data_IF_339456408405
#
_entry.id   IF_339456408405
#
_cell.length_a   1.000
_cell.length_b   1.000
_cell.length_c   1.000
_cell.angle_alpha   90.00
_cell.angle_beta   90.00
_cell.angle_gamma   90.00
#
_symmetry.space_group_name_H-M   'P 1'
#
loop_
_entity.id
_entity.type
_entity.pdbx_description
1 polymer ?
#
# COMPACT_ATOMS: atom_id res chain seq x y z
N UNK A 1 -37.86 1.49 -50.10
CA UNK A 1 -38.37 0.94 -48.78
C UNK A 1 -37.20 0.27 -48.09
N UNK A 2 -35.66 -0.09 -48.06
CA UNK A 2 -34.84 -0.52 -48.01
C UNK A 2 -33.95 0.55 -46.92
N UNK A 3 -34.04 1.55 -47.06
CA UNK A 3 -33.52 2.87 -45.97
C UNK A 3 -34.52 2.73 -45.10
N UNK A 4 -35.57 2.44 -44.79
CA UNK A 4 -36.49 2.61 -43.55
C UNK A 4 -36.03 1.19 -42.59
N UNK A 5 -35.58 0.44 -42.70
CA UNK A 5 -34.74 -0.78 -42.36
C UNK A 5 -33.47 -0.71 -42.03
N UNK A 6 -32.73 -0.46 -43.01
CA UNK A 6 -31.65 -0.20 -41.89
C UNK A 6 -31.46 0.82 -40.90
N UNK A 7 -32.17 2.13 -40.62
CA UNK A 7 -32.33 2.85 -39.57
C UNK A 7 -32.26 2.26 -38.40
N UNK A 8 -33.37 1.61 -38.04
CA UNK A 8 -34.07 0.50 -36.87
C UNK A 8 -32.80 -0.59 -36.69
N UNK A 9 -32.07 -0.93 -37.50
CA UNK A 9 -31.42 -2.20 -37.49
C UNK A 9 -29.51 -1.65 -36.96
N UNK A 10 -29.37 -0.18 -37.38
CA UNK A 10 -28.13 0.61 -36.81
C UNK A 10 -28.62 0.88 -35.06
N UNK A 11 -29.64 1.57 -34.93
CA UNK A 11 -30.00 1.61 -33.57
C UNK A 11 -30.11 0.12 -32.82
N UNK A 12 -30.58 -0.47 -33.19
CA UNK A 12 -30.50 -1.70 -32.47
C UNK A 12 -28.85 -1.95 -32.17
N UNK A 13 -28.21 -2.22 -33.43
CA UNK A 13 -26.33 -2.61 -33.42
C UNK A 13 -26.21 -1.48 -31.94
N UNK A 14 -26.58 -0.13 -32.39
CA UNK A 14 -25.70 0.79 -31.26
C UNK A 14 -26.34 0.79 -29.72
N UNK A 15 -27.47 0.07 -29.91
CA UNK A 15 -27.92 0.22 -28.30
C UNK A 15 -27.58 -1.17 -27.52
N UNK A 16 -27.45 -2.22 -28.57
CA UNK A 16 -26.42 -3.63 -27.97
C UNK A 16 -25.08 -3.50 -27.30
N UNK A 17 -24.31 -2.65 -28.22
CA UNK A 17 -23.37 -1.86 -28.08
C UNK A 17 -22.90 -1.24 -26.63
N UNK A 18 -24.27 -0.28 -26.82
CA UNK A 18 -24.15 0.79 -25.45
C UNK A 18 -24.26 -0.57 -23.73
N UNK A 19 -25.33 -1.36 -24.05
CA UNK A 19 -25.87 -2.54 -23.01
C UNK A 19 -24.43 -3.28 -22.54
N UNK A 20 -23.75 -3.95 -24.14
CA UNK A 20 -22.29 -4.56 -23.75
C UNK A 20 -21.34 -3.86 -23.18
N UNK A 21 -21.32 -2.66 -23.23
CA UNK A 21 -20.07 -1.89 -22.41
C UNK A 21 -20.43 -1.17 -21.52
N UNK A 22 -21.67 -0.97 -20.75
CA UNK A 22 -22.37 -0.47 -19.63
C UNK A 22 -22.39 -1.46 -18.30
N UNK A 23 -22.10 -2.99 -18.75
CA UNK A 23 -22.36 -4.32 -17.70
C UNK A 23 -21.18 -4.60 -17.29
N UNK A 24 -19.31 -4.21 -17.91
CA UNK A 24 -18.29 -3.99 -17.34
C UNK A 24 -18.23 -3.49 -16.39
N UNK A 25 -19.07 -3.47 -15.20
CA UNK A 25 -18.09 -2.87 -14.15
C UNK A 25 -16.64 -3.80 -13.48
N UNK A 26 -16.32 -2.82 -13.34
CA UNK A 26 -14.53 -3.49 -13.10
C UNK A 26 -14.91 -3.72 -11.33
N UNK A 27 -14.88 -4.21 -11.44
CA UNK A 27 -15.19 -4.92 -9.87
C UNK A 27 -13.79 -4.85 -9.19
N UNK A 28 -13.14 -3.61 -9.42
CA UNK A 28 -12.40 -3.13 -8.26
C UNK A 28 -12.24 -4.30 -7.43
N UNK A 29 -12.55 -4.86 -6.76
CA UNK A 29 -11.88 -6.26 -5.34
C UNK A 29 -10.51 -5.78 -5.77
N UNK A 30 -9.90 -5.44 -4.81
CA UNK A 30 -8.90 -4.56 -4.33
C UNK A 30 -7.95 -5.70 -4.24
N UNK A 31 -7.10 -5.58 -5.51
CA UNK A 31 -6.24 -7.34 -5.88
C UNK A 31 -5.26 -7.94 -5.14
N UNK A 32 -5.93 -8.41 -3.85
CA UNK A 32 -5.33 -9.20 -3.36
C UNK A 32 -3.71 -9.46 -3.82
N UNK A 33 -2.40 -8.78 -2.80
CA UNK A 33 -1.25 -8.81 -3.74
C UNK A 33 -1.05 -9.98 -3.31
N UNK A 34 -0.51 -11.09 -4.94
CA UNK A 34 0.21 -12.41 -4.70
C UNK A 34 0.91 -12.40 -3.73
N UNK A 35 1.53 -11.41 -3.01
CA UNK A 35 2.68 -11.40 -2.30
C UNK A 35 2.40 -10.63 -1.21
N UNK A 36 2.93 -11.07 0.25
CA UNK A 36 3.30 -10.62 1.87
C UNK A 36 4.08 -10.11 1.73
N UNK A 37 4.39 -8.86 2.55
CA UNK A 37 5.61 -8.27 3.02
C UNK A 37 5.94 -9.42 3.98
N UNK A 38 7.38 -9.24 3.94
CA UNK A 38 8.42 -10.39 5.20
C UNK A 38 8.75 -9.41 6.15
N UNK A 39 8.79 -8.37 6.19
CA UNK A 39 10.15 -7.63 7.26
C UNK A 39 11.28 -7.87 6.38
N UNK A 40 12.37 -6.48 6.64
CA UNK A 40 13.38 -6.48 6.97
C UNK A 40 14.49 -7.50 7.46
N UNK A 41 14.07 -8.35 8.63
CA UNK A 41 14.87 -9.29 9.11
C UNK A 41 14.67 -10.56 7.96
N UNK A 42 13.87 -10.66 6.99
CA UNK A 42 14.33 -12.19 6.27
C UNK A 42 14.96 -11.35 4.84
N UNK A 43 15.63 -10.35 5.25
CA UNK A 43 16.73 -9.24 4.06
C UNK A 43 18.03 -9.51 4.87
N UNK A 44 17.91 -9.94 6.37
CA UNK A 44 19.50 -9.63 7.27
C UNK A 44 20.16 -10.77 6.79
N UNK A 45 20.81 -11.66 7.89
CA UNK A 45 22.27 -11.46 7.79
C UNK A 45 23.06 -12.32 7.17
N UNK A 46 22.65 -13.38 6.23
CA UNK A 46 22.91 -14.28 5.75
C UNK A 46 22.75 -14.01 3.96
N UNK A 47 22.18 -12.71 3.59
CA UNK A 47 22.70 -12.40 2.23
C UNK A 47 22.76 -10.81 2.45
N UNK A 48 22.21 -9.94 3.26
CA UNK A 48 22.55 -8.31 2.78
C UNK A 48 23.47 -7.67 4.36
N UNK A 49 23.69 -8.61 5.32
CA UNK A 49 24.94 -7.96 6.42
C UNK A 49 26.05 -8.44 5.94
N UNK A 50 26.36 -9.17 4.74
CA UNK A 50 27.94 -10.10 4.20
C UNK A 50 28.50 -8.46 3.82
N UNK A 51 30.02 -8.16 3.98
CA UNK A 51 30.58 -7.15 3.63
C UNK A 51 30.71 -7.31 2.51
N UNK A 52 31.00 -8.39 1.72
CA UNK A 52 31.20 -8.20 0.04
C UNK A 52 29.96 -8.31 -0.67
N UNK A 53 28.91 -8.30 0.36
CA UNK A 53 27.41 -7.31 -0.78
C UNK A 53 26.87 -6.39 -0.19
N UNK A 54 28.15 -5.33 0.21
CA UNK A 54 27.81 -4.34 0.54
C UNK A 54 27.05 -3.90 1.49
N UNK A 55 26.91 -4.66 2.55
CA UNK A 55 26.22 -4.70 3.99
C UNK A 55 24.63 -3.50 3.96
N UNK A 56 24.50 -4.37 3.14
CA UNK A 56 22.82 -2.91 2.25
C UNK A 56 22.17 -2.84 3.99
N UNK A 57 22.00 -4.20 4.79
CA UNK A 57 21.46 -4.48 5.93
C UNK A 57 21.87 -3.53 7.27
N UNK A 58 22.82 -3.30 7.56
CA UNK A 58 23.82 -2.38 8.20
C UNK A 58 23.31 -0.93 7.73
N UNK A 59 23.54 -0.71 6.29
CA UNK A 59 23.47 0.66 5.60
C UNK A 59 22.30 1.07 5.18
N UNK A 60 21.22 0.56 6.09
CA UNK A 60 19.43 0.86 5.91
C UNK A 60 18.78 1.12 7.78
N UNK A 61 20.16 0.44 8.46
CA UNK A 61 19.92 0.28 9.72
C UNK A 61 20.15 2.05 10.29
N UNK A 62 20.91 2.54 9.60
CA UNK A 62 21.55 4.15 10.15
C UNK A 62 20.93 4.73 8.91
N UNK A 63 19.84 4.22 7.99
CA UNK A 63 19.44 5.30 7.48
C UNK A 63 18.20 6.35 8.05
N UNK A 64 17.96 7.30 7.30
CA UNK A 64 16.49 8.29 7.77
C UNK A 64 15.49 7.24 7.55
N UNK A 65 15.08 5.83 6.70
CA UNK A 65 14.18 5.09 6.72
C UNK A 65 13.65 4.67 7.83
N UNK A 66 14.91 4.04 8.40
CA UNK A 66 14.19 3.30 9.40
C UNK A 66 14.15 3.83 10.95
N UNK A 67 15.05 4.93 10.82
CA UNK A 67 14.78 5.97 11.88
C UNK A 67 13.07 7.16 11.97
N UNK A 68 12.61 6.99 10.82
CA UNK A 68 11.49 7.37 10.43
C UNK A 68 10.46 7.12 11.86
N UNK A 69 10.13 6.29 12.46
CA UNK A 69 9.57 6.00 13.72
C UNK A 69 9.71 6.10 14.35
N UNK A 70 10.75 6.85 14.94
CA UNK A 70 11.18 7.26 16.31
C UNK A 70 10.74 8.52 16.40
N UNK A 71 10.11 9.77 14.84
CA UNK A 71 9.66 10.84 14.67
C UNK A 71 8.13 10.89 15.36
N UNK A 72 7.84 9.48 15.59
CA UNK A 72 6.24 9.46 15.81
C UNK A 72 6.42 8.85 17.36
N UNK A 73 7.75 9.36 17.98
CA UNK A 73 7.12 8.51 19.64
C UNK A 73 7.60 9.67 20.37
N UNK A 74 7.31 10.81 19.76
CA UNK A 74 7.82 12.58 20.71
C UNK A 74 6.39 13.13 20.80
N UNK A 75 6.19 14.14 21.86
CA UNK A 75 5.16 14.44 22.52
C UNK A 75 4.87 15.47 21.47
N UNK A 76 5.83 16.00 20.73
CA UNK A 76 5.60 17.09 19.47
C UNK A 76 4.38 16.49 18.30
N UNK A 77 5.23 15.00 17.95
CA UNK A 77 3.71 14.13 17.35
C UNK A 77 2.49 13.52 17.52
N UNK A 78 2.67 13.35 18.94
CA UNK A 78 1.43 13.19 19.52
C UNK A 78 0.62 14.40 19.76
N UNK A 79 0.99 15.68 19.87
CA UNK A 79 -0.22 16.67 20.00
C UNK A 79 -0.41 17.00 18.34
N UNK A 80 0.18 16.16 17.85
CA UNK A 80 -0.50 16.74 16.11
C UNK A 80 -1.06 15.34 15.67
N UNK A 81 -0.98 14.43 16.21
CA UNK A 81 -2.70 13.56 15.95
C UNK A 81 -3.65 13.81 17.17
N UNK A 82 -3.24 14.43 18.40
CA UNK A 82 -4.71 14.65 18.76
C UNK A 82 -5.07 16.26 17.89
N UNK A 83 -4.12 17.21 17.58
CA UNK A 83 -4.44 18.42 16.48
C UNK A 83 -5.65 17.27 15.65
N UNK A 84 -4.91 16.22 14.73
CA UNK A 84 -5.93 15.74 13.74
C UNK A 84 -7.14 15.11 14.32
N UNK A 85 -7.80 15.55 15.70
CA UNK A 85 -8.70 14.66 16.44
C UNK A 85 -8.72 13.02 16.48
N UNK A 86 -7.35 12.24 16.46
CA UNK A 86 -6.73 10.93 17.26
C UNK A 86 -6.72 10.99 18.45
N UNK A 87 -7.20 9.85 19.02
CA UNK A 87 -7.61 9.82 20.37
C UNK A 87 -5.48 8.62 20.73
N UNK A 88 -5.12 8.23 19.93
CA UNK A 88 -4.04 7.04 19.79
C UNK A 88 -2.77 8.28 19.83
N UNK A 89 -1.54 7.78 20.39
CA UNK A 89 -0.31 8.19 20.11
C UNK A 89 0.15 8.25 18.80
N UNK A 90 0.78 9.39 17.80
CA UNK A 90 0.64 9.41 16.89
C UNK A 90 2.06 8.11 16.37
N UNK A 91 2.79 7.41 16.59
CA UNK A 91 3.13 6.05 16.65
C UNK A 91 2.23 4.72 16.37
N UNK A 92 1.14 5.24 16.99
CA UNK A 92 -0.27 3.92 16.68
C UNK A 92 -1.56 4.56 15.42
N UNK A 93 -1.70 5.95 15.84
CA UNK A 93 -2.32 6.77 14.26
C UNK A 93 -2.17 5.69 12.99
N UNK A 94 -3.09 5.45 12.74
CA UNK A 94 -2.91 4.56 10.85
C UNK A 94 -2.75 5.65 10.09
N UNK A 95 -2.96 6.65 10.65
CA UNK A 95 -2.60 8.06 9.59
C UNK A 95 -1.59 8.84 9.10
N UNK A 96 -0.62 8.38 10.25
CA UNK A 96 0.85 9.04 10.50
C UNK A 96 1.66 7.56 9.54
N UNK A 97 1.56 6.04 10.86
CA UNK A 97 2.18 5.00 10.27
C UNK A 97 2.11 4.74 8.49
N UNK A 98 1.36 5.19 7.97
CA UNK A 98 0.69 5.05 6.54
C UNK A 98 2.27 5.32 5.64
N UNK A 99 2.93 6.67 6.21
CA UNK A 99 4.19 6.94 5.56
C UNK A 99 5.45 6.50 6.43
N UNK A 100 5.17 6.24 7.43
CA UNK A 100 5.76 6.15 8.57
C UNK A 100 6.45 4.41 9.00
N UNK A 101 5.62 3.61 8.38
CA UNK A 101 6.01 2.34 8.87
C UNK A 101 5.72 1.25 8.15
N UNK A 102 5.87 2.03 6.32
CA UNK A 102 5.33 0.74 5.55
C UNK A 102 3.51 0.24 5.20
N UNK A 103 2.98 0.77 6.40
CA UNK A 103 1.78 0.21 6.20
C UNK A 103 0.44 0.94 5.38
N UNK A 104 1.27 1.76 4.50
CA UNK A 104 0.10 1.92 4.01
C UNK A 104 -0.22 0.81 2.37
N UNK A 105 -2.16 1.13 3.46
CA UNK A 105 -3.04 -0.13 2.25
C UNK A 105 -2.35 -1.27 2.41
N UNK A 106 -1.72 -2.03 3.04
CA UNK A 106 -1.19 -3.43 4.10
C UNK A 106 -2.40 -3.80 4.56
N UNK A 107 -3.28 -4.44 3.70
CA UNK A 107 -4.01 -5.79 4.75
C UNK A 107 -3.33 -6.49 5.65
N UNK A 108 -3.45 -6.77 6.76
CA UNK A 108 -3.50 -7.40 7.62
C UNK A 108 -3.06 -9.24 7.50
N UNK A 109 -4.09 -9.29 6.65
CA UNK A 109 -3.28 -10.79 5.70
C UNK A 109 -2.51 -10.92 4.82
N UNK A 110 -1.85 -9.90 4.13
CA UNK A 110 -0.60 -9.78 3.12
C UNK A 110 0.88 -9.11 4.12
N UNK A 111 1.11 -9.61 5.59
CA UNK A 111 2.40 -9.22 6.28
C UNK A 111 2.35 -10.47 6.91
N UNK A 112 3.77 -10.71 6.93
CA UNK A 112 4.19 -12.19 7.61
C UNK A 112 4.41 -11.78 9.35
N UNK A 113 4.24 -12.47 10.13
CA UNK A 113 4.66 -12.61 11.61
C UNK A 113 6.30 -11.79 11.92
N UNK A 114 7.03 -11.97 10.53
CA UNK A 114 8.28 -11.31 11.13
C UNK A 114 8.08 -9.94 10.90
N UNK A 115 7.26 -9.69 10.12
CA UNK A 115 7.02 -7.48 9.92
C UNK A 115 6.95 -7.18 11.55
N UNK A 116 7.46 -6.19 11.63
CA UNK A 116 7.68 -5.21 12.52
C UNK A 116 7.80 -3.89 12.21
N UNK A 117 6.58 -3.26 12.63
CA UNK A 117 6.38 -1.69 11.97
C UNK A 117 7.54 -0.46 12.44
N UNK A 118 7.80 -1.12 14.24
CA UNK A 118 9.22 -0.25 14.30
C UNK A 118 10.65 -0.48 13.89
N UNK A 119 11.28 -1.31 12.46
CA UNK A 119 11.48 -1.30 11.71
C UNK A 119 11.58 -0.17 10.60
N UNK A 120 10.43 0.82 11.09
CA UNK A 120 10.38 2.15 9.88
C UNK A 120 10.17 1.38 8.43
N UNK A 121 10.91 2.38 7.19
CA UNK A 121 10.45 2.10 5.77
C UNK A 121 11.93 0.72 5.27
N UNK A 122 11.35 0.43 4.41
CA UNK A 122 12.38 -0.60 3.74
C UNK A 122 12.38 0.05 2.41
N UNK A 123 13.23 1.10 1.83
CA UNK A 123 12.97 1.39 0.41
C UNK A 123 14.93 1.80 0.11
#
# INVERSE_FOLDING_TARGET
MKKKIYIPLIIGIFFSVLVFTGNTGFNDKLHSSCYKNLGIISCDATCHKVDNKSNQYLLWQISKHHRVIINLQTAEADQIAKNKGYSTPAAETLLCLKCHALLNDINPEEIYDSFDKNHGIQK
#
